data_IF_153661924101
#
_entry.id   IF_153661924101
#
_cell.length_a   1.000
_cell.length_b   1.000
_cell.length_c   1.000
_cell.angle_alpha   90.00
_cell.angle_beta   90.00
_cell.angle_gamma   90.00
#
_symmetry.space_group_name_H-M   'P 1'
#
loop_
_entity.id
_entity.type
_entity.pdbx_description
1 polymer ?
#
# COMPACT_ATOMS: atom_id res chain seq x y z
N UNK A 1 -15.32 -31.21 20.26
CA UNK A 1 -14.92 -31.79 18.83
C UNK A 1 -13.45 -31.93 18.49
N UNK A 2 -13.39 -33.38 17.97
CA UNK A 2 -11.61 -33.52 18.08
C UNK A 2 -11.20 -32.81 16.48
N UNK A 3 -10.04 -32.37 16.41
CA UNK A 3 -9.67 -31.61 15.49
C UNK A 3 -8.57 -32.40 14.97
N UNK A 4 -8.81 -33.22 13.88
CA UNK A 4 -7.77 -34.19 13.51
C UNK A 4 -6.77 -33.70 12.22
N UNK A 5 -5.44 -32.74 12.43
CA UNK A 5 -5.08 -31.94 11.28
C UNK A 5 -4.14 -32.76 10.46
N UNK A 6 -3.83 -32.72 9.25
CA UNK A 6 -3.29 -32.96 8.38
C UNK A 6 -2.26 -31.60 7.96
N UNK A 7 -1.19 -31.86 7.17
CA UNK A 7 -0.28 -31.09 6.60
C UNK A 7 -0.71 -30.91 5.46
N UNK A 8 -1.12 -29.62 5.28
CA UNK A 8 -1.08 -29.22 3.74
C UNK A 8 -0.23 -28.38 3.17
N UNK A 9 0.42 -28.21 2.02
CA UNK A 9 1.29 -27.66 1.02
C UNK A 9 0.77 -26.55 1.31
N UNK A 10 1.25 -25.12 1.09
CA UNK A 10 1.17 -24.00 1.44
C UNK A 10 0.09 -22.93 0.34
N UNK A 11 -0.56 -21.86 1.09
CA UNK A 11 -0.53 -20.59 0.55
C UNK A 11 -2.88 -20.40 0.05
N UNK A 12 -3.27 -20.83 1.16
CA UNK A 12 -4.33 -19.60 1.35
C UNK A 12 -4.60 -19.15 2.59
N UNK A 13 -4.27 -17.69 2.69
CA UNK A 13 -4.43 -17.02 3.68
C UNK A 13 -5.88 -16.91 4.41
N UNK A 14 -6.20 -17.63 5.48
CA UNK A 14 -7.59 -16.93 5.91
C UNK A 14 -7.83 -16.23 7.32
N UNK A 15 -8.82 -15.14 6.70
CA UNK A 15 -8.90 -14.26 7.52
C UNK A 15 -10.56 -14.87 8.40
N UNK A 16 -10.80 -15.06 9.81
CA UNK A 16 -11.68 -15.15 10.42
C UNK A 16 -12.60 -14.02 10.14
N UNK A 17 -14.16 -14.03 10.14
CA UNK A 17 -15.05 -13.30 10.09
C UNK A 17 -15.13 -12.59 11.82
N UNK A 18 -16.01 -11.88 12.36
CA UNK A 18 -15.96 -10.86 13.66
C UNK A 18 -16.33 -11.99 14.97
N UNK A 19 -15.34 -12.41 15.39
CA UNK A 19 -14.98 -13.43 16.68
C UNK A 19 -14.95 -12.82 18.00
N UNK A 20 -15.26 -13.16 19.34
CA UNK A 20 -14.55 -12.42 20.61
C UNK A 20 -13.84 -13.22 20.73
N UNK A 21 -12.71 -12.25 21.52
CA UNK A 21 -11.63 -12.58 21.96
C UNK A 21 -11.60 -13.95 22.52
N UNK A 22 -12.55 -14.35 23.47
CA UNK A 22 -12.90 -15.43 24.24
C UNK A 22 -12.77 -16.84 22.91
N UNK A 23 -13.42 -16.97 21.89
CA UNK A 23 -13.28 -17.96 21.06
C UNK A 23 -12.44 -18.29 20.45
N UNK A 24 -11.15 -16.98 19.99
CA UNK A 24 -10.35 -16.30 19.28
C UNK A 24 -9.36 -17.33 19.96
N UNK A 25 -9.35 -16.86 21.20
CA UNK A 25 -8.82 -17.63 22.54
C UNK A 25 -8.87 -19.03 22.85
N UNK A 26 -9.89 -19.31 22.70
CA UNK A 26 -9.42 -21.31 22.67
C UNK A 26 -9.14 -21.86 21.38
N UNK A 27 -9.58 -20.71 20.01
CA UNK A 27 -8.55 -21.67 19.19
C UNK A 27 -7.39 -21.44 19.17
N UNK A 28 -6.62 -20.57 19.49
CA UNK A 28 -5.26 -20.30 19.51
C UNK A 28 -4.58 -21.67 20.75
N UNK A 29 -5.39 -21.63 22.13
CA UNK A 29 -5.08 -23.13 22.66
C UNK A 29 -5.54 -24.21 22.03
N UNK A 30 -6.55 -24.36 21.61
CA UNK A 30 -6.91 -25.84 20.97
C UNK A 30 -5.77 -25.72 20.38
N UNK A 31 -5.02 -25.23 19.50
CA UNK A 31 -4.32 -25.27 18.48
C UNK A 31 -2.60 -25.97 19.26
N UNK A 32 -2.50 -25.24 20.19
CA UNK A 32 -1.07 -25.44 21.06
C UNK A 32 -1.41 -27.15 21.99
N UNK A 33 -2.30 -27.35 22.40
CA UNK A 33 -2.92 -28.80 22.91
C UNK A 33 -3.26 -29.60 21.64
N UNK A 34 -3.28 -29.20 20.73
CA UNK A 34 -3.19 -30.21 19.38
C UNK A 34 -1.53 -30.41 19.07
N UNK A 35 -0.79 -29.40 19.11
CA UNK A 35 0.84 -29.66 18.65
C UNK A 35 1.22 -30.26 19.87
N UNK A 36 1.01 -30.34 21.13
CA UNK A 36 1.25 -30.86 22.00
C UNK A 36 1.23 -32.46 21.94
N UNK A 37 0.25 -32.90 21.46
CA UNK A 37 -0.30 -34.59 21.23
C UNK A 37 0.05 -35.15 19.63
N UNK A 38 0.89 -34.17 18.87
CA UNK A 38 1.89 -34.77 18.02
C UNK A 38 3.13 -35.70 18.19
N UNK A 39 3.30 -36.75 17.71
CA UNK A 39 4.02 -37.55 17.43
C UNK A 39 5.27 -37.30 16.62
N UNK A 40 5.05 -35.53 15.86
CA UNK A 40 6.17 -34.97 15.98
C UNK A 40 6.44 -33.70 16.77
N UNK A 41 7.14 -33.68 18.16
CA UNK A 41 7.24 -32.28 18.57
C UNK A 41 8.20 -31.13 18.41
N UNK A 42 8.97 -31.15 17.02
CA UNK A 42 9.82 -30.19 16.41
C UNK A 42 8.85 -29.19 16.64
N UNK A 43 7.92 -29.05 15.76
CA UNK A 43 6.80 -27.68 16.15
C UNK A 43 6.64 -26.86 17.04
N UNK A 44 6.25 -27.35 18.05
CA UNK A 44 6.32 -26.60 19.52
C UNK A 44 7.06 -26.29 19.83
N UNK A 45 8.36 -27.51 20.10
CA UNK A 45 9.66 -26.86 20.38
C UNK A 45 10.92 -25.95 20.06
N UNK A 46 10.21 -25.67 18.49
CA UNK A 46 10.64 -24.56 17.73
C UNK A 46 10.24 -23.38 18.27
N UNK A 47 8.54 -22.99 18.43
CA UNK A 47 7.59 -22.00 18.50
C UNK A 47 8.30 -21.61 20.20
N UNK A 48 8.15 -22.38 20.96
CA UNK A 48 9.01 -22.30 22.46
C UNK A 48 10.37 -21.69 22.21
N UNK A 49 11.78 -22.01 21.56
CA UNK A 49 12.77 -21.60 21.40
C UNK A 49 13.21 -20.35 20.95
N UNK A 50 12.60 -20.37 19.45
CA UNK A 50 12.72 -19.18 19.31
C UNK A 50 11.91 -18.13 19.75
N UNK A 51 10.89 -18.33 20.21
CA UNK A 51 9.77 -17.14 20.74
C UNK A 51 8.78 -16.98 19.44
N UNK A 52 8.48 -17.72 18.65
CA UNK A 52 7.89 -17.27 17.65
C UNK A 52 6.26 -17.43 18.18
N UNK A 53 5.49 -16.75 17.11
CA UNK A 53 4.11 -16.69 17.74
C UNK A 53 3.11 -17.68 16.79
N UNK A 54 2.71 -18.72 17.81
CA UNK A 54 1.17 -18.67 16.92
C UNK A 54 0.30 -17.89 16.97
N UNK A 55 -0.77 -18.03 15.54
CA UNK A 55 -1.40 -16.20 15.47
C UNK A 55 -2.43 -16.45 14.14
N UNK A 56 -3.55 -15.55 14.16
CA UNK A 56 -4.63 -15.64 13.21
C UNK A 56 -5.11 -13.98 12.71
N UNK A 57 -5.42 -14.26 11.90
CA UNK A 57 -6.61 -12.69 11.29
C UNK A 57 -7.73 -12.93 11.43
N UNK A 58 -8.66 -12.10 12.06
CA UNK A 58 -9.90 -12.01 11.85
C UNK A 58 -10.40 -10.58 11.86
N UNK A 59 -11.45 -10.22 11.29
CA UNK A 59 -12.38 -9.10 11.12
C UNK A 59 -12.22 -8.40 12.52
N UNK A 60 -12.36 -7.24 12.09
CA UNK A 60 -11.80 -6.65 13.61
C UNK A 60 -13.55 -5.94 14.19
N UNK A 61 -13.65 -5.99 15.73
CA UNK A 61 -15.04 -5.41 16.04
C UNK A 61 -15.67 -4.01 15.98
N UNK A 62 -14.03 -3.38 15.86
CA UNK A 62 -14.19 -1.84 14.83
C UNK A 62 -14.50 -2.28 13.29
N UNK A 63 -15.06 -1.65 12.67
CA UNK A 63 -15.60 -1.63 11.20
C UNK A 63 -14.35 -1.27 10.36
N UNK A 64 -14.28 -1.65 9.45
CA UNK A 64 -13.00 -1.54 8.58
C UNK A 64 -11.61 -1.70 9.23
N UNK A 65 -11.27 -2.71 10.17
CA UNK A 65 -9.91 -3.07 10.56
C UNK A 65 -9.75 -4.37 10.54
N UNK A 66 -9.02 -4.78 10.31
CA UNK A 66 -8.58 -6.63 10.89
C UNK A 66 -7.71 -6.36 12.08
N UNK A 67 -8.08 -7.81 12.82
CA UNK A 67 -7.55 -7.99 14.13
C UNK A 67 -6.63 -9.18 13.87
N UNK A 68 -4.99 -8.66 14.47
CA UNK A 68 -4.13 -10.47 14.68
C UNK A 68 -4.30 -10.74 16.26
N UNK A 69 -4.51 -11.86 16.30
CA UNK A 69 -4.40 -12.07 17.79
C UNK A 69 -3.26 -13.12 17.56
N UNK A 70 -2.59 -13.86 19.26
CA UNK A 70 -1.46 -14.28 18.81
C UNK A 70 -1.33 -15.13 20.60
N UNK A 71 -0.54 -15.81 20.36
CA UNK A 71 0.14 -17.09 21.28
C UNK A 71 1.75 -16.52 21.28
N UNK A 72 2.27 -16.32 22.50
CA UNK A 72 3.98 -16.84 22.43
C UNK A 72 4.10 -17.70 23.81
N UNK A 73 5.09 -18.08 24.04
CA UNK A 73 5.89 -18.62 25.20
C UNK A 73 6.62 -17.76 25.57
N UNK A 74 6.10 -17.92 26.96
CA UNK A 74 6.67 -17.07 27.90
C UNK A 74 7.65 -18.71 28.62
N UNK A 75 9.14 -17.96 28.41
CA UNK A 75 10.49 -18.95 28.80
C UNK A 75 10.64 -18.41 30.18
N UNK A 76 10.22 -17.46 31.25
CA UNK A 76 10.10 -17.37 32.55
C UNK A 76 8.94 -17.95 33.52
N UNK A 77 7.84 -18.40 32.99
CA UNK A 77 7.12 -18.61 33.36
C UNK A 77 6.45 -20.24 32.71
N UNK A 78 7.26 -20.54 31.47
CA UNK A 78 7.28 -21.80 31.10
C UNK A 78 5.63 -22.13 30.79
N UNK A 79 4.93 -21.06 30.35
CA UNK A 79 3.50 -21.36 30.19
C UNK A 79 3.01 -20.52 28.57
N UNK A 80 2.14 -20.40 28.27
CA UNK A 80 1.79 -20.24 26.64
C UNK A 80 0.56 -18.58 27.33
N UNK A 81 0.98 -17.68 26.62
CA UNK A 81 0.54 -16.54 27.29
C UNK A 81 -0.16 -16.19 25.74
N UNK A 82 -1.39 -15.39 26.07
CA UNK A 82 -1.94 -14.23 25.21
C UNK A 82 -1.25 -13.19 25.24
N UNK A 83 -0.80 -12.61 23.53
CA UNK A 83 -0.24 -11.22 23.34
C UNK A 83 -1.36 -10.32 23.24
N UNK A 84 -1.06 -9.24 23.72
CA UNK A 84 -2.53 -8.30 23.57
C UNK A 84 -2.86 -8.31 21.71
N UNK A 85 -4.42 -7.94 21.97
CA UNK A 85 -4.45 -8.01 20.08
C UNK A 85 -4.24 -6.83 19.61
N UNK A 86 -3.63 -7.11 18.45
CA UNK A 86 -3.54 -5.80 17.49
C UNK A 86 -4.25 -5.32 16.55
N UNK A 87 -4.86 -4.37 16.12
CA UNK A 87 -5.67 -3.91 15.35
C UNK A 87 -4.80 -3.06 14.25
N UNK A 88 -4.98 -3.75 12.91
CA UNK A 88 -4.21 -2.90 11.86
C UNK A 88 -4.93 -2.35 10.74
N UNK A 89 -5.49 -1.25 10.86
CA UNK A 89 -6.12 -0.57 9.77
C UNK A 89 -5.36 0.33 8.10
N UNK A 90 -5.99 0.11 7.14
CA UNK A 90 -4.84 -0.17 5.89
C UNK A 90 -5.52 1.33 5.61
N UNK A 91 -4.28 2.90 6.12
CA UNK A 91 -4.09 4.22 5.74
C UNK A 91 -3.78 4.13 4.24
N UNK A 92 -4.08 5.77 3.75
CA UNK A 92 -3.90 6.30 2.21
C UNK A 92 -2.81 6.28 2.33
N UNK A 93 -1.85 6.88 3.68
CA UNK A 93 -0.76 7.45 3.39
C UNK A 93 0.98 6.60 3.90
N UNK A 94 0.24 5.39 4.76
CA UNK A 94 1.22 4.60 5.44
C UNK A 94 1.37 3.34 4.73
N UNK A 95 0.07 3.05 4.56
CA UNK A 95 -0.91 1.36 4.45
C UNK A 95 -1.11 0.91 6.08
N UNK A 96 -0.43 -0.14 6.32
CA UNK A 96 -1.11 -0.75 7.39
C UNK A 96 -0.53 -0.58 8.37
N UNK A 97 -1.02 0.47 9.61
CA UNK A 97 -0.65 0.85 10.62
C UNK A 97 -1.52 0.36 11.72
N UNK A 98 -1.10 0.02 12.94
CA UNK A 98 -1.52 -0.05 14.02
C UNK A 98 -2.41 0.90 14.80
N UNK A 99 -4.16 0.69 14.83
CA UNK A 99 -4.85 1.35 16.14
C UNK A 99 -5.75 0.83 16.90
N UNK A 100 -5.01 0.56 18.19
CA UNK A 100 -5.76 -0.07 19.21
C UNK A 100 -6.98 0.63 20.12
N UNK A 101 -7.38 1.71 19.63
CA UNK A 101 -7.87 2.81 19.90
C UNK A 101 -9.68 2.51 20.01
N UNK A 102 -10.45 2.76 20.64
CA UNK A 102 -11.78 2.52 20.56
C UNK A 102 -12.22 3.75 19.39
N UNK A 103 -13.26 3.14 17.95
CA UNK A 103 -13.58 3.68 17.33
C UNK A 103 -14.22 5.00 17.48
N UNK A 104 -14.89 5.21 18.62
CA UNK A 104 -15.50 6.67 18.96
C UNK A 104 -14.07 7.68 19.96
N UNK A 105 -13.16 6.90 20.02
CA UNK A 105 -12.01 7.80 20.74
C UNK A 105 -11.57 8.82 19.88
N UNK A 106 -11.50 10.23 20.74
CA UNK A 106 -10.64 11.40 19.84
C UNK A 106 -8.90 10.59 19.41
N UNK A 107 -8.39 9.65 20.14
CA UNK A 107 -6.75 9.71 19.93
C UNK A 107 -6.81 8.30 18.56
N UNK A 108 -8.55 7.72 18.51
CA UNK A 108 -8.69 6.87 17.13
C UNK A 108 -8.58 7.33 16.27
N UNK A 109 -9.56 8.69 16.04
CA UNK A 109 -9.79 9.83 14.94
C UNK A 109 -8.46 10.56 14.78
N UNK A 110 -7.23 11.39 15.87
CA UNK A 110 -6.26 11.94 15.81
C UNK A 110 -5.36 10.71 14.80
N UNK A 111 -5.43 9.66 15.30
CA UNK A 111 -4.58 8.42 14.16
C UNK A 111 -4.94 8.26 12.61
N UNK A 112 -6.60 8.13 12.46
CA UNK A 112 -7.07 8.34 11.43
C UNK A 112 -6.58 9.29 10.59
N UNK A 113 -6.96 10.50 11.36
CA UNK A 113 -5.90 12.24 10.40
C UNK A 113 -4.81 11.97 10.39
N UNK A 114 -3.93 11.56 10.87
CA UNK A 114 -2.44 12.08 10.88
C UNK A 114 -1.79 11.05 9.67
N UNK A 115 -2.58 9.95 9.27
CA UNK A 115 -2.16 8.98 8.03
C UNK A 115 -3.08 8.90 6.93
N UNK A 116 -3.62 10.05 6.61
CA UNK A 116 -4.66 10.26 5.78
C UNK A 116 -6.15 10.09 5.76
N UNK A 117 -6.70 9.50 7.07
CA UNK A 117 -8.06 8.44 6.30
C UNK A 117 -7.22 7.22 6.67
N UNK A 118 -8.64 6.07 6.29
CA UNK A 118 -8.65 5.05 6.46
C UNK A 118 -9.11 4.46 4.84
N UNK A 119 -8.79 2.96 4.37
CA UNK A 119 -9.13 2.38 3.49
C UNK A 119 -10.37 1.38 4.35
N UNK A 120 -11.83 1.34 4.22
CA UNK A 120 -12.71 0.38 4.50
C UNK A 120 -12.26 -1.04 4.18
N UNK A 121 -12.40 -1.80 5.02
CA UNK A 121 -11.90 -3.07 4.46
C UNK A 121 -13.11 -4.43 3.72
N UNK A 122 -13.88 -4.01 3.15
CA UNK A 122 -14.28 -4.98 2.39
C UNK A 122 -13.21 -6.32 1.36
N UNK A 123 -13.81 -7.06 1.28
CA UNK A 123 -13.72 -8.45 0.79
C UNK A 123 -12.50 -8.26 -0.59
N UNK A 124 -13.30 -7.14 -1.32
CA UNK A 124 -12.62 -6.99 -2.42
C UNK A 124 -11.10 -5.88 -2.68
N UNK A 125 -11.63 -4.95 -1.52
CA UNK A 125 -10.47 -3.64 -0.73
C UNK A 125 -8.78 -4.75 -0.10
N UNK A 126 -9.65 -6.13 0.54
CA UNK A 126 -8.83 -6.40 1.45
C UNK A 126 -7.45 -7.08 0.75
N UNK A 127 -7.78 -7.94 -0.33
CA UNK A 127 -6.80 -9.30 -1.12
C UNK A 127 -5.88 -8.72 -1.31
N UNK A 128 -5.75 -6.94 -2.27
CA UNK A 128 -4.15 -6.92 -2.74
C UNK A 128 -3.86 -6.52 -1.72
N UNK A 129 -4.29 -5.77 -0.77
CA UNK A 129 -3.27 -5.23 0.06
C UNK A 129 -2.37 -6.01 1.41
N UNK A 130 -3.39 -7.36 1.88
CA UNK A 130 -3.03 -8.52 2.62
C UNK A 130 -1.31 -8.44 2.12
N UNK A 131 -1.03 -8.74 1.66
CA UNK A 131 1.01 -8.78 1.21
C UNK A 131 1.78 -7.89 2.06
N UNK A 132 1.14 -6.69 2.05
CA UNK A 132 1.66 -5.65 2.99
C UNK A 132 1.56 -5.98 4.21
N UNK A 133 0.47 -6.47 4.84
CA UNK A 133 0.20 -6.84 6.16
C UNK A 133 0.95 -7.86 6.85
N UNK A 134 1.35 -9.33 5.83
CA UNK A 134 2.13 -10.24 6.25
C UNK A 134 3.47 -9.81 5.67
N UNK A 135 3.94 -9.10 5.61
CA UNK A 135 5.45 -8.46 5.78
C UNK A 135 5.13 -7.58 7.01
N UNK A 136 4.47 -6.53 7.53
CA UNK A 136 4.38 -6.16 8.95
C UNK A 136 4.66 -7.19 9.99
N UNK A 137 3.89 -8.15 9.64
CA UNK A 137 3.39 -9.28 10.51
C UNK A 137 5.13 -10.05 10.38
N UNK A 138 5.23 -10.65 9.52
CA UNK A 138 6.98 -11.75 9.57
C UNK A 138 7.68 -10.78 10.50
N UNK A 139 7.85 -9.56 9.62
CA UNK A 139 9.34 -8.60 10.16
C UNK A 139 8.70 -8.29 11.79
N UNK A 140 7.84 -9.01 12.65
CA UNK A 140 7.18 -8.45 14.23
C UNK A 140 6.51 -9.89 14.96
N UNK A 141 7.60 -11.31 14.18
CA UNK A 141 8.09 -12.61 14.52
C UNK A 141 6.48 -13.16 14.17
N UNK A 142 5.46 -12.98 13.79
CA UNK A 142 4.27 -13.64 13.10
C UNK A 142 4.57 -14.46 11.89
N UNK A 143 5.83 -15.20 11.67
CA UNK A 143 5.91 -16.01 10.33
C UNK A 143 4.87 -16.80 9.47
N UNK A 144 4.77 -17.14 8.71
CA UNK A 144 3.49 -17.23 8.04
C UNK A 144 2.97 -19.23 8.37
N UNK A 145 3.87 -19.89 8.50
CA UNK A 145 3.88 -21.30 8.92
C UNK A 145 3.53 -21.59 10.10
N UNK A 146 3.28 -20.46 10.99
CA UNK A 146 2.91 -20.46 12.22
C UNK A 146 1.17 -19.53 12.58
N UNK A 147 0.88 -19.65 11.45
CA UNK A 147 -0.90 -19.40 11.61
C UNK A 147 -1.67 -20.22 11.69
N UNK A 148 -2.53 -20.31 12.41
CA UNK A 148 -4.23 -20.58 12.49
C UNK A 148 -4.74 -20.78 11.52
N UNK A 149 -5.31 -21.86 10.15
CA UNK A 149 -6.41 -21.70 9.34
C UNK A 149 -6.88 -22.41 9.55
N UNK A 150 -8.51 -22.80 8.93
CA UNK A 150 -9.18 -24.17 8.50
C UNK A 150 -8.42 -25.00 7.83
N UNK A 151 -8.86 -25.91 8.26
CA UNK A 151 -8.54 -26.88 6.99
C UNK A 151 -9.35 -27.21 5.65
N UNK A 152 -8.38 -27.88 4.65
CA UNK A 152 -9.53 -27.58 3.25
C UNK A 152 -10.40 -28.84 3.37
N UNK A 153 -11.99 -28.42 3.27
CA UNK A 153 -12.67 -29.28 3.60
C UNK A 153 -13.56 -28.77 4.89
N UNK A 154 -13.09 -28.02 5.62
CA UNK A 154 -13.37 -27.97 7.14
C UNK A 154 -14.39 -26.58 6.80
N UNK A 155 -15.86 -26.78 7.30
CA UNK A 155 -16.75 -25.85 6.97
C UNK A 155 -16.58 -25.24 8.17
N UNK A 156 -16.87 -23.66 7.62
CA UNK A 156 -16.25 -22.56 9.20
C UNK A 156 -17.55 -21.53 9.33
N UNK A 157 -18.81 -21.71 10.24
CA UNK A 157 -19.91 -21.12 9.91
C UNK A 157 -19.15 -19.84 9.78
N UNK A 158 -18.16 -18.99 9.67
CA UNK A 158 -17.37 -17.69 9.57
C UNK A 158 -17.54 -17.62 8.12
N UNK A 159 -17.37 -16.25 7.55
CA UNK A 159 -17.34 -16.03 6.01
C UNK A 159 -15.54 -16.11 6.27
N UNK A 160 -14.93 -16.29 5.77
CA UNK A 160 -13.53 -16.03 5.50
C UNK A 160 -13.10 -15.38 4.08
N UNK A 161 -12.57 -14.50 3.80
CA UNK A 161 -12.14 -13.91 2.64
C UNK A 161 -10.82 -13.99 2.32
N UNK A 162 -10.33 -14.71 1.29
CA UNK A 162 -9.04 -14.66 0.11
C UNK A 162 -8.61 -15.68 1.01
N UNK A 163 -8.61 -16.62 0.40
CA UNK A 163 -7.19 -18.02 -0.10
C UNK A 163 -6.20 -16.50 -1.34
N UNK A 164 -5.17 -16.34 -0.12
CA UNK A 164 -4.09 -15.64 -1.41
C UNK A 164 -3.11 -16.89 -1.48
N UNK A 165 -2.72 -17.27 -2.88
CA UNK A 165 -1.33 -18.03 -3.45
C UNK A 165 -1.00 -17.27 -3.43
N UNK A 166 0.44 -17.23 -2.43
CA UNK A 166 1.69 -16.77 -2.25
C UNK A 166 2.61 -17.68 -3.72
N UNK A 167 2.54 -17.09 -4.70
CA UNK A 167 3.84 -18.23 -6.00
C UNK A 167 4.87 -17.57 -4.56
N UNK A 168 5.38 -18.69 -4.12
CA UNK A 168 6.56 -18.72 -3.70
C UNK A 168 7.49 -19.84 -4.68
N UNK A 169 7.55 -18.91 -5.96
CA UNK A 169 8.56 -19.28 -6.98
C UNK A 169 9.66 -19.74 -6.08
N UNK A 170 10.52 -20.57 -5.45
CA UNK A 170 11.50 -21.18 -5.05
C UNK A 170 12.42 -20.48 -5.67
N UNK A 171 13.12 -19.13 -5.49
CA UNK A 171 14.36 -18.74 -6.82
C UNK A 171 14.91 -19.80 -7.46
N UNK A 172 14.27 -19.88 -8.32
CA UNK A 172 15.09 -20.00 -9.46
C UNK A 172 16.59 -20.60 -9.57
N UNK A 173 16.96 -21.11 -9.59
CA UNK A 173 18.94 -21.38 -9.28
C UNK A 173 19.13 -20.35 -10.45
N UNK A 174 19.63 -19.00 -10.55
CA UNK A 174 19.80 -18.40 -11.73
C UNK A 174 20.73 -18.99 -11.90
N UNK A 175 20.85 -19.20 -13.42
CA UNK A 175 21.60 -19.84 -14.39
C UNK A 175 22.69 -18.75 -13.93
N UNK A 176 24.25 -18.96 -13.75
CA UNK A 176 25.42 -18.04 -13.69
C UNK A 176 25.49 -17.96 -14.52
N UNK A 177 24.95 -16.47 -15.34
CA UNK A 177 25.38 -16.33 -17.07
C UNK A 177 24.74 -14.69 -17.01
N UNK A 178 25.23 -13.70 -16.24
CA UNK A 178 24.84 -12.29 -16.31
C UNK A 178 24.63 -11.89 -15.19
N UNK A 179 25.63 -10.93 -14.44
CA UNK A 179 24.98 -10.71 -12.82
C UNK A 179 24.86 -9.04 -13.11
N UNK A 180 23.69 -8.94 -13.51
CA UNK A 180 23.03 -7.33 -13.53
C UNK A 180 22.68 -8.01 -12.22
N UNK A 181 22.78 -7.48 -10.89
CA UNK A 181 22.86 -7.57 -9.64
C UNK A 181 21.29 -6.07 -9.46
N UNK A 182 20.36 -6.34 -9.77
CA UNK A 182 19.07 -5.82 -9.85
C UNK A 182 18.86 -5.63 -8.40
N UNK A 183 17.95 -3.92 -8.59
CA UNK A 183 18.12 -3.54 -6.97
C UNK A 183 16.66 -4.18 -6.63
N UNK A 184 16.55 -5.01 -5.68
CA UNK A 184 15.32 -5.34 -4.97
C UNK A 184 14.31 -4.43 -4.24
N UNK A 185 13.65 -3.09 -4.68
CA UNK A 185 12.89 -2.04 -4.13
C UNK A 185 11.52 -2.83 -3.83
N UNK A 186 11.26 -3.04 -2.32
CA UNK A 186 10.05 -2.68 -1.73
C UNK A 186 9.39 -1.63 -1.43
N UNK A 187 8.45 -1.41 -2.39
CA UNK A 187 7.39 -0.02 -2.16
C UNK A 187 6.83 -0.21 -0.93
N UNK A 188 6.67 0.63 0.04
CA UNK A 188 5.67 0.91 1.26
C UNK A 188 4.39 1.39 0.74
N UNK A 189 3.77 0.41 1.56
CA UNK A 189 1.86 0.23 0.87
C UNK A 189 1.39 1.71 0.50
N UNK A 190 1.68 2.75 1.18
CA UNK A 190 1.09 3.75 0.87
C UNK A 190 1.64 4.58 -0.53
N UNK A 191 2.69 4.22 -0.62
CA UNK A 191 3.12 4.80 -2.45
C UNK A 191 2.29 3.64 -3.22
N UNK A 192 2.25 2.20 -2.73
CA UNK A 192 1.73 1.38 -3.65
C UNK A 192 0.26 1.67 -4.29
N UNK A 193 -0.99 2.45 -2.89
CA UNK A 193 -2.16 2.88 -3.22
C UNK A 193 -1.77 4.16 -3.73
N UNK A 194 -1.21 4.69 -3.78
CA UNK A 194 -0.77 6.28 -4.96
C UNK A 194 -0.75 5.97 -6.48
N UNK A 195 0.17 4.62 -6.49
CA UNK A 195 0.54 4.63 -7.74
C UNK A 195 -0.35 3.78 -8.66
N UNK A 196 -1.29 2.61 -7.85
CA UNK A 196 -2.30 1.78 -8.73
C UNK A 196 -3.09 2.39 -8.99
N UNK A 197 -3.69 1.57 -10.15
CA UNK A 197 -5.29 2.13 -10.27
C UNK A 197 -6.41 1.21 -9.96
N UNK A 198 -7.42 1.69 -8.84
CA UNK A 198 -8.79 1.00 -8.17
C UNK A 198 -9.47 0.30 -9.53
N UNK A 199 -9.57 0.83 -10.85
CA UNK A 199 -10.19 -0.68 -11.54
C UNK A 199 -9.69 -1.64 -12.34
N UNK A 200 -8.01 -1.62 -12.00
CA UNK A 200 -7.74 -2.81 -12.52
C UNK A 200 -7.44 -3.35 -11.45
N UNK A 201 -7.41 -3.43 -9.62
CA UNK A 201 -7.56 -4.02 -8.51
C UNK A 201 -8.54 -4.81 -8.37
N UNK A 202 -10.05 -4.00 -8.64
CA UNK A 202 -10.96 -4.52 -8.87
C UNK A 202 -11.33 -5.62 -9.86
N UNK A 203 -10.70 -5.64 -10.88
CA UNK A 203 -10.97 -6.52 -11.64
C UNK A 203 -9.86 -7.87 -11.72
N UNK A 204 -8.57 -7.42 -10.91
CA UNK A 204 -7.36 -8.23 -11.25
C UNK A 204 -7.11 -8.85 -10.58
N UNK A 205 -7.65 -8.34 -9.20
CA UNK A 205 -7.14 -8.37 -7.51
C UNK A 205 -5.76 -8.44 -7.52
N UNK A 206 -4.87 -7.49 -8.09
CA UNK A 206 -3.78 -7.33 -7.88
C UNK A 206 -3.77 -5.87 -7.84
N UNK A 207 -2.27 -5.49 -7.48
CA UNK A 207 -1.91 -3.97 -7.38
C UNK A 207 -0.91 -4.02 -8.42
N UNK A 208 -0.88 -3.17 -9.56
CA UNK A 208 -0.06 -2.66 -10.51
C UNK A 208 -0.10 -1.87 -10.77
N UNK A 209 1.24 -1.03 -10.49
CA UNK A 209 1.87 0.31 -11.05
C UNK A 209 0.90 0.61 -12.70
N UNK A 210 0.45 1.92 -12.84
CA UNK A 210 -0.12 2.35 -13.92
C UNK A 210 0.97 3.00 -14.55
N UNK A 211 0.32 2.17 -15.72
CA UNK A 211 1.41 2.62 -16.59
C UNK A 211 1.41 4.03 -17.82
N UNK A 212 -0.11 4.50 -17.95
CA UNK A 212 -0.58 5.10 -18.71
C UNK A 212 -1.54 6.26 -17.79
N UNK A 213 -1.60 6.34 -16.76
CA UNK A 213 -2.23 7.58 -15.73
C UNK A 213 -2.87 8.54 -16.19
N UNK A 214 -3.94 8.49 -16.18
CA UNK A 214 -4.95 9.31 -16.53
C UNK A 214 -6.08 9.78 -15.37
N UNK A 215 -6.23 11.12 -14.80
CA UNK A 215 -7.09 11.50 -13.80
C UNK A 215 -8.53 11.77 -14.29
N UNK A 216 -9.67 11.58 -13.88
CA UNK A 216 -10.93 11.72 -14.26
C UNK A 216 -11.04 12.97 -13.31
N UNK A 217 -11.79 13.85 -14.34
CA UNK A 217 -12.45 15.39 -13.88
C UNK A 217 -13.55 14.94 -12.29
N UNK A 218 -14.15 14.26 -12.59
CA UNK A 218 -15.74 14.10 -11.92
C UNK A 218 -14.76 14.10 -10.14
N UNK A 219 -13.39 12.98 -10.08
CA UNK A 219 -13.47 12.53 -8.94
C UNK A 219 -11.94 12.93 -8.42
N UNK A 220 -10.83 13.59 -9.50
CA UNK A 220 -9.90 13.64 -9.32
C UNK A 220 -8.47 12.65 -8.86
N UNK A 221 -9.22 11.36 -9.02
CA UNK A 221 -8.50 9.81 -9.07
C UNK A 221 -7.92 9.64 -10.33
N UNK A 222 -6.45 8.90 -10.05
CA UNK A 222 -5.79 8.80 -11.25
C UNK A 222 -6.24 7.06 -11.53
N UNK A 223 -6.48 6.74 -12.81
CA UNK A 223 -7.03 5.62 -13.28
C UNK A 223 -5.69 5.22 -14.30
N UNK A 224 -5.49 3.93 -14.23
CA UNK A 224 -4.98 3.38 -16.21
C UNK A 224 -6.01 3.48 -16.73
N UNK A 225 -5.73 4.25 -18.25
CA UNK A 225 -5.90 4.46 -19.19
C UNK A 225 -7.08 3.59 -19.85
N UNK A 226 -6.44 2.56 -20.42
CA UNK A 226 -7.35 1.39 -20.62
C UNK A 226 -8.61 1.15 -20.00
N UNK A 227 -8.16 0.68 -18.48
CA UNK A 227 -9.62 0.14 -17.67
C UNK A 227 -10.57 1.20 -17.20
N UNK A 228 -10.39 2.65 -17.71
CA UNK A 228 -11.17 3.66 -17.75
C UNK A 228 -11.74 3.93 -18.56
N UNK A 229 -11.00 3.17 -19.86
CA UNK A 229 -11.93 3.74 -21.19
C UNK A 229 -12.98 2.87 -21.43
N UNK A 230 -12.27 1.51 -20.96
CA UNK A 230 -13.30 -0.29 -21.19
C UNK A 230 -14.51 0.40 -20.30
N UNK A 231 -14.45 0.42 -18.70
CA UNK A 231 -15.15 0.84 -17.95
C UNK A 231 -16.57 1.71 -18.42
N UNK A 232 -15.60 2.92 -18.90
CA UNK A 232 -16.72 4.01 -19.45
C UNK A 232 -16.21 4.86 -20.84
N UNK A 233 -16.77 4.13 -21.85
CA UNK A 233 -16.38 4.37 -23.26
C UNK A 233 -16.54 5.69 -23.84
N UNK A 234 -17.71 6.29 -23.10
CA UNK A 234 -18.12 8.00 -23.91
C UNK A 234 -17.24 9.34 -23.03
N UNK A 235 -15.89 8.40 -22.28
CA UNK A 235 -15.42 9.51 -21.68
C UNK A 235 -14.29 10.55 -22.92
N UNK A 236 -14.48 11.48 -22.60
CA UNK A 236 -13.51 12.30 -23.50
C UNK A 236 -12.16 13.34 -22.84
N UNK A 237 -10.93 12.44 -23.47
CA UNK A 237 -9.51 13.55 -22.93
C UNK A 237 -9.71 14.85 -23.09
N UNK A 238 -9.51 15.61 -22.61
CA UNK A 238 -9.20 16.94 -22.09
C UNK A 238 -11.07 17.60 -21.44
N UNK A 239 -11.92 16.50 -21.27
CA UNK A 239 -13.09 17.02 -20.99
C UNK A 239 -13.11 16.03 -19.48
N UNK A 240 -13.60 15.16 -19.76
CA UNK A 240 -14.26 14.20 -18.86
C UNK A 240 -12.69 13.74 -17.70
N UNK A 241 -11.44 13.62 -18.23
CA UNK A 241 -9.91 13.31 -17.53
C UNK A 241 -8.79 13.88 -18.37
N UNK A 242 -7.80 14.01 -17.63
CA UNK A 242 -6.83 14.69 -18.27
C UNK A 242 -5.66 13.64 -18.28
N UNK A 243 -4.47 13.65 -18.84
CA UNK A 243 -4.01 13.01 -18.87
C UNK A 243 -2.65 13.69 -17.56
N UNK A 244 -1.81 12.21 -16.52
CA UNK A 244 -1.77 12.92 -15.97
C UNK A 244 0.31 12.48 -15.76
N UNK A 245 0.83 13.28 -16.54
CA UNK A 245 2.43 13.51 -17.11
C UNK A 245 3.26 13.27 -15.87
N UNK A 246 2.94 13.70 -14.74
CA UNK A 246 3.94 13.67 -13.10
C UNK A 246 3.99 12.86 -13.00
N UNK A 247 2.10 12.22 -12.70
CA UNK A 247 2.33 10.49 -12.09
C UNK A 247 2.91 9.73 -13.02
N UNK A 248 3.25 9.50 -14.20
CA UNK A 248 3.66 8.60 -15.16
C UNK A 248 4.80 8.79 -14.73
N UNK A 249 5.45 9.79 -14.85
CA UNK A 249 7.03 9.91 -14.88
C UNK A 249 7.84 9.88 -13.38
N UNK A 250 7.15 9.92 -12.67
CA UNK A 250 7.41 9.07 -11.40
C UNK A 250 7.63 7.89 -11.03
N UNK A 251 6.33 7.30 -11.88
CA UNK A 251 5.96 5.63 -12.23
C UNK A 251 7.30 4.88 -12.90
N UNK A 252 7.40 5.74 -13.78
CA UNK A 252 9.02 5.33 -14.42
C UNK A 252 9.92 5.58 -14.11
N UNK A 253 10.03 6.57 -13.25
CA UNK A 253 11.39 6.56 -12.01
C UNK A 253 11.32 5.15 -11.16
N UNK A 254 10.65 4.95 -10.53
CA UNK A 254 10.25 4.24 -9.32
C UNK A 254 10.14 2.81 -9.84
N UNK A 255 9.73 2.38 -10.80
CA UNK A 255 9.84 1.00 -11.93
C UNK A 255 11.14 0.21 -12.58
N UNK A 256 12.10 1.46 -12.42
CA UNK A 256 13.64 1.39 -12.85
C UNK A 256 14.11 0.48 -12.00
N UNK A 257 13.66 -0.65 -11.54
CA UNK A 257 14.51 -1.54 -10.57
C UNK A 257 15.61 -2.26 -11.41
N UNK A 258 15.29 -2.17 -12.44
CA UNK A 258 16.32 -2.87 -13.38
C UNK A 258 17.93 -2.32 -13.12
N UNK A 259 17.25 -1.30 -13.11
CA UNK A 259 18.84 -0.62 -13.44
C UNK A 259 20.09 -1.05 -11.80
N UNK A 260 21.31 -0.65 -12.17
CA UNK A 260 22.41 -0.40 -10.66
C UNK A 260 21.87 0.53 -9.84
N UNK A 261 21.88 0.18 -8.14
CA UNK A 261 22.13 0.74 -7.35
C UNK A 261 22.00 2.17 -7.38
N UNK A 262 23.59 2.56 -7.88
CA UNK A 262 23.92 4.02 -7.97
C UNK A 262 22.85 4.66 -9.28
N UNK A 263 22.37 4.06 -10.26
CA UNK A 263 21.64 4.52 -11.38
C UNK A 263 20.29 4.58 -10.96
N UNK A 264 19.62 3.99 -10.40
CA UNK A 264 18.24 3.48 -9.30
C UNK A 264 18.14 4.91 -8.35
N UNK A 265 19.13 5.02 -8.14
CA UNK A 265 19.54 6.26 -6.74
C UNK A 265 19.18 7.52 -7.37
N UNK A 266 19.93 7.95 -8.26
CA UNK A 266 19.78 8.86 -9.66
C UNK A 266 18.54 9.02 -10.16
N UNK A 267 17.11 7.95 -10.22
CA UNK A 267 15.99 8.17 -10.53
C UNK A 267 15.14 8.65 -9.38
N UNK A 268 15.49 7.98 -8.27
CA UNK A 268 14.73 8.51 -7.20
C UNK A 268 15.32 9.48 -7.06
N UNK A 269 16.17 10.42 -6.93
CA UNK A 269 16.69 11.78 -6.58
C UNK A 269 15.46 12.77 -7.58
N UNK A 270 15.81 12.30 -8.83
CA UNK A 270 14.65 13.02 -9.84
C UNK A 270 12.78 12.95 -9.76
N UNK A 271 13.07 12.26 -8.57
CA UNK A 271 11.26 12.09 -8.37
C UNK A 271 11.14 13.62 -7.19
N UNK A 272 12.24 14.18 -6.65
CA UNK A 272 12.13 14.74 -5.34
C UNK A 272 12.28 16.72 -6.45
N UNK A 273 12.31 16.63 -7.63
CA UNK A 273 11.78 17.48 -8.75
C UNK A 273 10.84 17.33 -8.72
N UNK A 274 10.43 16.29 -9.82
CA UNK A 274 9.09 15.83 -9.87
C UNK A 274 7.60 16.05 -9.01
N UNK A 275 8.38 16.08 -7.69
CA UNK A 275 7.00 16.19 -6.52
C UNK A 275 6.79 17.82 -6.47
N UNK A 276 7.75 18.60 -7.23
CA UNK A 276 7.69 20.36 -6.87
C UNK A 276 6.86 20.73 -8.10
N UNK A 277 6.13 22.24 -7.47
CA UNK A 277 5.58 22.94 -8.59
C UNK A 277 6.40 23.64 -9.14
N UNK A 278 5.62 23.93 -10.50
CA UNK A 278 7.01 23.77 -11.81
C UNK A 278 6.76 25.63 -11.83
N UNK A 279 6.12 26.29 -10.95
CA UNK A 279 5.63 27.83 -10.85
C UNK A 279 6.76 28.19 -9.58
N UNK A 280 6.43 27.60 -8.53
CA UNK A 280 7.28 27.81 -7.30
C UNK A 280 8.61 27.39 -6.95
N UNK A 281 8.91 26.20 -7.48
CA UNK A 281 9.39 25.28 -7.23
C UNK A 281 9.91 24.55 -5.99
N UNK A 282 9.04 24.58 -5.27
CA UNK A 282 8.80 24.37 -3.86
C UNK A 282 7.56 23.03 -3.95
N UNK A 283 7.50 21.70 -3.13
CA UNK A 283 7.21 20.93 -2.82
C UNK A 283 5.41 21.19 -2.79
N UNK A 284 5.02 20.43 -3.78
CA UNK A 284 3.38 20.59 -4.12
C UNK A 284 2.88 20.16 -2.60
N UNK A 285 1.67 20.86 -2.07
CA UNK A 285 0.94 20.36 -0.61
C UNK A 285 -0.38 20.04 -1.40
N UNK A 286 -0.69 20.48 -1.91
CA UNK A 286 -2.68 20.93 -2.70
C UNK A 286 -2.10 20.49 -4.48
N UNK A 287 -1.70 19.47 -4.95
CA UNK A 287 -1.26 19.37 -6.09
C UNK A 287 -2.90 19.34 -6.99
N UNK A 288 -2.62 20.23 -8.14
CA UNK A 288 -3.98 20.45 -9.01
C UNK A 288 -3.87 19.85 -9.89
N UNK A 289 -4.15 19.18 -11.43
CA UNK A 289 -4.02 18.69 -13.02
C UNK A 289 -4.86 19.62 -13.59
N UNK A 290 -3.62 20.23 -14.74
CA UNK A 290 -4.48 20.86 -15.86
C UNK A 290 -4.93 20.68 -16.61
N UNK A 291 -5.44 21.01 -18.04
CA UNK A 291 -6.22 20.12 -19.00
C UNK A 291 -4.85 19.81 -19.69
N UNK A 292 -3.67 20.08 -19.71
CA UNK A 292 -2.42 20.00 -20.39
C UNK A 292 -1.89 18.61 -19.85
N UNK A 293 -2.19 18.00 -18.94
CA UNK A 293 -1.84 17.05 -17.72
C UNK A 293 -0.78 17.57 -16.89
N UNK A 294 -0.06 18.63 -16.83
CA UNK A 294 0.87 19.03 -16.20
C UNK A 294 0.08 19.40 -14.28
N UNK A 295 1.00 19.16 -13.35
CA UNK A 295 0.42 19.20 -12.19
C UNK A 295 1.04 21.06 -11.34
N UNK A 296 0.40 21.26 -10.60
CA UNK A 296 0.87 22.87 -9.96
C UNK A 296 0.14 22.74 -8.45
N UNK A 297 1.02 23.23 -7.57
CA UNK A 297 0.42 23.70 -6.51
C UNK A 297 -0.73 24.49 -6.73
N UNK A 298 -2.14 24.30 -6.33
CA UNK A 298 -3.40 24.88 -6.63
C UNK A 298 -2.97 26.28 -6.18
N UNK A 299 -2.76 27.03 -5.19
CA UNK A 299 -2.49 28.39 -4.95
C UNK A 299 -1.71 29.13 -6.01
N UNK A 300 -0.58 28.34 -6.38
CA UNK A 300 0.19 29.22 -7.16
C UNK A 300 -0.13 28.90 -9.04
N UNK A 301 -1.34 28.40 -9.69
CA UNK A 301 -1.65 27.64 -10.75
C UNK A 301 -2.98 28.90 -10.94
N UNK A 302 -3.54 29.17 -9.63
CA UNK A 302 -4.63 30.02 -9.60
C UNK A 302 -4.45 31.69 -9.58
N UNK A 303 -3.15 31.89 -9.06
CA UNK A 303 -2.71 32.81 -9.02
C UNK A 303 -1.85 33.55 -9.99
N UNK A 304 -1.26 32.17 -11.25
CA UNK A 304 -0.78 32.43 -12.42
C UNK A 304 -1.91 32.76 -13.41
N UNK A 305 -3.32 32.05 -13.37
CA UNK A 305 -4.26 32.38 -14.33
C UNK A 305 -5.18 34.06 -14.03
N UNK A 306 -5.41 34.24 -12.35
CA UNK A 306 -6.05 35.30 -12.13
C UNK A 306 -5.10 36.57 -13.02
N UNK A 307 -3.46 36.48 -12.99
CA UNK A 307 -2.55 37.35 -12.88
C UNK A 307 -2.88 37.61 -14.82
N UNK A 308 -3.00 36.56 -15.54
CA UNK A 308 -3.03 36.61 -16.95
C UNK A 308 -4.67 36.75 -16.95
N UNK A 309 -5.19 36.80 -16.67
CA UNK A 309 -6.78 37.25 -16.61
C UNK A 309 -7.04 38.79 -15.90
N UNK A 310 -6.13 39.65 -15.18
CA UNK A 310 -5.75 41.17 -15.20
C UNK A 310 -5.13 41.83 -16.39
N UNK A 311 -4.42 41.21 -16.94
CA UNK A 311 -3.94 41.44 -17.59
C UNK A 311 -4.20 41.93 -19.22
N UNK A 312 -5.49 41.14 -19.13
CA UNK A 312 -6.57 41.41 -20.44
C UNK A 312 -7.39 42.83 -20.07
N UNK A 313 -8.36 42.78 -21.20
CA UNK A 313 -9.32 43.92 -21.34
C UNK A 313 -10.54 43.62 -20.99
N UNK A 314 -10.92 44.08 -20.12
CA UNK A 314 -12.31 43.42 -18.91
C UNK A 314 -13.41 43.09 -19.81
N UNK A 315 -13.47 43.04 -21.21
CA UNK A 315 -14.26 42.89 -21.97
C UNK A 315 -14.32 41.17 -23.05
N UNK A 316 -12.67 40.99 -22.94
CA UNK A 316 -12.48 40.10 -23.72
C UNK A 316 -12.53 38.78 -23.14
N UNK A 317 -13.35 37.98 -22.67
CA UNK A 317 -13.69 36.45 -22.59
C UNK A 317 -12.95 35.92 -23.53
N UNK A 318 -12.40 35.93 -24.73
CA UNK A 318 -11.72 35.17 -25.82
C UNK A 318 -10.55 34.65 -25.77
N UNK A 319 -9.57 36.09 -25.11
CA UNK A 319 -8.01 35.52 -25.08
C UNK A 319 -7.35 34.19 -24.31
N UNK A 320 -6.55 33.24 -24.76
CA UNK A 320 -6.86 31.82 -23.89
C UNK A 320 -5.12 32.30 -22.98
N UNK A 321 -5.77 31.70 -21.83
CA UNK A 321 -4.96 31.45 -20.57
C UNK A 321 -4.09 30.65 -21.07
N UNK A 322 -2.60 30.88 -21.16
CA UNK A 322 -2.09 30.07 -21.12
C UNK A 322 -1.23 29.25 -20.14
N UNK A 323 -1.34 27.89 -20.32
CA UNK A 323 -0.98 27.01 -19.29
C UNK A 323 0.68 26.96 -19.06
N UNK A 324 1.40 27.34 -18.11
CA UNK A 324 2.67 28.16 -17.37
C UNK A 324 3.69 26.78 -18.51
N UNK A 325 3.21 25.49 -18.71
CA UNK A 325 4.44 24.55 -19.05
C UNK A 325 4.19 24.64 -20.47
N UNK A 326 3.14 24.76 -20.99
CA UNK A 326 2.54 24.20 -22.57
C UNK A 326 2.33 25.23 -23.33
N UNK A 327 2.06 26.31 -22.44
CA UNK A 327 1.24 27.30 -23.16
C UNK A 327 -0.08 26.85 -23.97
N UNK A 328 -0.80 25.74 -23.50
CA UNK A 328 -1.95 25.78 -24.09
C UNK A 328 -2.97 26.06 -23.33
N UNK A 329 -4.31 26.08 -23.95
CA UNK A 329 -5.37 27.38 -23.56
C UNK A 329 -6.20 26.70 -22.53
N UNK A 330 -5.72 26.68 -21.00
CA UNK A 330 -6.75 26.53 -19.97
C UNK A 330 -7.88 27.61 -19.33
N UNK A 331 -8.11 28.91 -19.88
CA UNK A 331 -9.54 29.37 -19.80
C UNK A 331 -10.49 28.65 -19.74
N UNK A 332 -11.05 28.66 -18.62
CA UNK A 332 -12.68 27.93 -18.65
C UNK A 332 -12.63 26.67 -18.49
N UNK A 333 -11.64 26.19 -18.38
CA UNK A 333 -11.29 24.37 -18.14
C UNK A 333 -11.00 24.39 -16.45
N UNK A 334 -11.44 23.21 -15.88
CA UNK A 334 -11.32 22.89 -14.58
C UNK A 334 -10.33 22.26 -14.15
N UNK A 335 -9.04 23.32 -12.97
CA UNK A 335 -7.99 22.50 -12.57
C UNK A 335 -8.65 21.29 -11.80
N UNK A 336 -8.26 20.12 -11.63
CA UNK A 336 -8.37 19.28 -11.11
C UNK A 336 -7.91 18.70 -10.14
N UNK A 337 -8.17 18.11 -8.59
CA UNK A 337 -7.20 17.64 -7.84
C UNK A 337 -6.93 16.45 -8.14
N UNK A 338 -5.21 16.26 -7.86
CA UNK A 338 -4.45 15.30 -8.30
C UNK A 338 -4.40 14.49 -7.01
N UNK A 339 -5.52 13.69 -6.67
CA UNK A 339 -5.30 12.72 -5.53
C UNK A 339 -4.07 11.98 -5.30
N UNK A 340 -3.76 11.67 -6.35
CA UNK A 340 -2.45 10.20 -6.28
C UNK A 340 -1.62 10.89 -6.00
N UNK A 341 -1.33 11.59 -6.56
CA UNK A 341 0.36 12.53 -7.02
C UNK A 341 0.14 13.10 -4.96
N UNK A 342 -0.88 13.31 -4.68
CA UNK A 342 -0.92 14.31 -3.70
C UNK A 342 -0.91 12.89 -2.13
N UNK A 343 -1.00 11.87 -2.55
CA UNK A 343 -0.90 10.44 -1.58
C UNK A 343 0.67 10.32 -1.55
N UNK A 344 0.94 9.97 -2.73
CA UNK A 344 2.49 9.98 -3.14
C UNK A 344 3.48 11.40 -2.29
N UNK A 345 3.26 12.00 -2.93
CA UNK A 345 4.13 13.18 -2.39
C UNK A 345 4.13 13.29 -0.45
N UNK A 346 2.61 12.48 0.20
CA UNK A 346 2.92 12.65 1.67
C UNK A 346 3.64 10.79 2.05
N UNK A 347 3.30 10.25 0.96
CA UNK A 347 4.48 8.94 1.23
C UNK A 347 6.00 9.23 0.93
N UNK A 348 6.54 9.97 -0.06
CA UNK A 348 7.35 9.82 -0.42
C UNK A 348 8.69 10.38 0.91
N UNK A 349 8.02 11.27 1.31
CA UNK A 349 9.64 11.64 2.39
C UNK A 349 10.07 10.25 3.10
N UNK A 350 9.21 9.57 3.79
CA UNK A 350 9.65 8.27 4.88
C UNK A 350 10.39 6.90 3.85
N UNK A 351 9.89 6.95 2.60
CA UNK A 351 10.33 6.44 2.31
C UNK A 351 12.10 6.31 1.75
N UNK A 352 12.08 8.07 1.21
CA UNK A 352 13.36 8.28 0.38
C UNK A 352 14.53 8.33 1.58
N UNK A 353 14.09 8.85 2.56
CA UNK A 353 15.19 8.71 3.86
C UNK A 353 15.55 6.83 4.23
N UNK A 354 14.73 6.29 4.09
CA UNK A 354 14.93 5.10 4.14
C UNK A 354 15.42 4.22 3.34
N UNK A 355 15.85 4.91 2.02
CA UNK A 355 16.60 4.23 1.28
C UNK A 355 17.87 4.85 0.99
N UNK A 356 17.79 5.60 1.45
CA UNK A 356 19.04 6.75 1.61
C UNK A 356 19.98 6.22 2.69
N UNK A 357 19.46 5.68 3.74
CA UNK A 357 19.78 5.21 4.95
C UNK A 357 20.29 3.88 4.74
N UNK A 358 19.89 3.25 3.95
CA UNK A 358 19.91 1.55 3.29
C UNK A 358 21.59 1.93 2.34
N UNK A 359 21.61 3.13 1.72
CA UNK A 359 22.14 3.38 0.42
C UNK A 359 23.70 3.41 1.85
N UNK A 360 23.80 4.18 2.24
CA UNK A 360 24.66 5.08 3.31
C UNK A 360 25.36 3.69 4.09
N UNK A 361 24.22 2.39 4.41
CA UNK A 361 25.09 1.18 4.87
C UNK A 361 25.72 0.91 3.78
N UNK A 362 25.48 0.61 2.63
CA UNK A 362 25.45 -0.71 1.93
C UNK A 362 27.29 -0.12 1.37
N UNK A 363 27.61 1.26 0.75
CA UNK A 363 28.62 2.35 0.70
C UNK A 363 30.07 1.89 1.95
N UNK A 364 29.35 1.97 3.18
CA UNK A 364 30.22 1.79 3.79
C UNK A 364 30.96 0.56 4.40
N UNK A 365 29.48 -0.54 4.28
CA UNK A 365 30.02 -1.92 4.00
C UNK A 365 31.45 -2.44 2.73
N UNK A 366 30.78 -1.36 1.68
CA UNK A 366 31.73 -1.68 0.99
C UNK A 366 33.43 -1.64 0.64
N UNK A 367 33.36 -0.21 2.19
CA UNK A 367 34.55 0.03 1.65
C UNK A 367 35.49 -0.66 2.96
N UNK A 368 35.18 -1.16 3.67
CA UNK A 368 35.73 -2.15 4.99
C UNK A 368 36.34 -3.48 4.35
N UNK A 369 35.42 -3.95 3.19
CA UNK A 369 35.99 -5.05 2.34
C UNK A 369 37.03 -4.75 1.32
#
# INVERSE_FOLDING_TARGET
MELKIEQSNDADIFIYAKMEPGETNKMLFSKVEWLNIQSDFSKITELQQNGDKLWLIRDSRVDGLLTVQSLSWDKELSLWGINEPQRYMLSNYQGWVVNNFPSESDMFLAVVDSVGGFIDMTDEKAKPHLPGLLKILSENGYHVENRINPKVGQQTKLKGYTSYHIDVSKPKQEVVGSKLEATVVTLPEGIIIALTCPITILKTGQMNVMKDPVTQVSDGISYERDYLLEKYPDLKEGTDFYPNIKLKTIINYISATSLKPEEYWAKLQKVDEDIKDPILSETMNDPVLSPSGHSYEKKSIETWMKKKQLDLPTVSNIIPIPDPMTQQNIRGKHLVPNKNLMLFIKAWPAFYEDQEFKLAITLSTNLLS
#
